data_IF_490138165281
#
_entry.id   IF_490138165281
#
_cell.length_a   1.000
_cell.length_b   1.000
_cell.length_c   1.000
_cell.angle_alpha   90.00
_cell.angle_beta   90.00
_cell.angle_gamma   90.00
#
_symmetry.space_group_name_H-M   'P 1'
#
loop_
_entity.id
_entity.type
_entity.pdbx_description
1 polymer ?
#
# COMPACT_ATOMS: atom_id res chain seq x y z
N UNK A 1 -7.57 -24.32 10.75
CA UNK A 1 -5.82 -24.05 9.86
C UNK A 1 -5.12 -24.37 10.46
N UNK A 2 -4.34 -25.30 10.16
CA UNK A 2 -3.06 -25.42 10.99
C UNK A 2 -1.69 -25.65 10.31
N UNK A 3 -1.81 -25.01 9.01
CA UNK A 3 -0.04 -24.78 8.39
C UNK A 3 -0.44 -23.86 7.52
N UNK A 4 0.46 -23.09 7.27
CA UNK A 4 0.17 -21.90 6.18
C UNK A 4 1.49 -21.49 5.87
N UNK A 5 1.27 -21.72 4.13
CA UNK A 5 2.18 -21.02 3.20
C UNK A 5 2.47 -19.57 3.27
N UNK A 6 3.71 -19.18 3.89
CA UNK A 6 3.78 -17.57 3.41
C UNK A 6 4.31 -16.99 1.89
N UNK A 7 3.48 -16.98 0.51
CA UNK A 7 3.43 -16.84 -0.41
C UNK A 7 4.07 -15.08 -0.77
N UNK A 8 5.05 -14.91 0.02
CA UNK A 8 5.60 -13.47 -0.02
C UNK A 8 6.72 -13.37 0.71
N UNK A 9 8.18 -12.37 0.95
CA UNK A 9 9.53 -12.18 1.29
C UNK A 9 9.48 -10.82 2.13
N UNK A 10 10.48 -10.94 2.90
CA UNK A 10 10.73 -8.97 3.71
C UNK A 10 9.86 -9.40 4.39
N UNK A 11 9.65 -8.32 4.81
CA UNK A 11 8.92 -7.50 6.57
C UNK A 11 7.70 -8.29 6.90
N UNK A 12 6.95 -8.05 5.28
CA UNK A 12 5.77 -8.72 5.63
C UNK A 12 5.72 -10.57 5.43
N UNK A 13 6.32 -11.24 5.32
CA UNK A 13 6.75 -12.41 5.50
C UNK A 13 6.97 -12.95 6.86
N UNK A 14 7.79 -11.88 7.68
CA UNK A 14 8.37 -12.05 8.74
C UNK A 14 6.92 -11.48 9.76
N UNK A 15 6.33 -10.52 9.52
CA UNK A 15 4.75 -9.97 10.27
C UNK A 15 4.14 -11.67 9.96
N UNK A 16 3.97 -11.93 9.01
CA UNK A 16 3.23 -13.46 8.96
C UNK A 16 3.57 -14.33 9.97
N UNK A 17 4.91 -15.02 9.52
CA UNK A 17 5.61 -15.57 10.69
C UNK A 17 5.43 -15.76 11.96
N UNK A 18 5.54 -14.19 12.50
CA UNK A 18 4.92 -13.67 13.71
C UNK A 18 3.54 -13.88 14.14
N UNK A 19 2.94 -13.75 12.99
CA UNK A 19 1.13 -13.80 13.68
C UNK A 19 0.74 -15.02 13.58
N UNK A 20 1.04 -16.09 12.98
CA UNK A 20 1.12 -17.08 12.83
C UNK A 20 1.45 -17.82 14.36
N UNK A 21 2.45 -17.81 14.75
CA UNK A 21 3.05 -17.92 15.98
C UNK A 21 2.21 -17.83 16.78
N UNK A 22 2.00 -16.25 17.46
CA UNK A 22 1.34 -16.08 17.91
C UNK A 22 -0.45 -16.49 18.14
N UNK A 23 -0.77 -17.23 16.76
CA UNK A 23 -2.30 -18.22 17.10
C UNK A 23 -1.72 -19.53 16.92
N UNK A 24 -0.73 -19.87 17.21
CA UNK A 24 -0.11 -21.30 17.52
C UNK A 24 -0.60 -22.12 16.12
N UNK A 25 0.03 -21.30 14.77
CA UNK A 25 -0.09 -21.96 13.52
C UNK A 25 1.03 -21.91 12.85
N UNK A 26 1.04 -23.34 12.07
CA UNK A 26 2.80 -23.52 11.72
C UNK A 26 2.47 -22.87 10.19
N UNK A 27 4.03 -22.15 10.49
CA UNK A 27 3.79 -21.34 9.22
C UNK A 27 4.92 -21.93 8.73
N UNK A 28 4.80 -21.83 6.88
CA UNK A 28 6.28 -22.32 5.88
C UNK A 28 6.40 -21.09 5.04
N UNK A 29 8.29 -20.80 5.44
CA UNK A 29 8.41 -19.53 4.31
C UNK A 29 8.78 -19.94 3.46
N UNK A 30 8.46 -19.26 2.35
CA UNK A 30 8.86 -19.92 0.78
C UNK A 30 10.57 -18.31 0.60
N UNK A 31 11.50 -19.03 -0.09
CA UNK A 31 12.50 -17.99 -0.52
C UNK A 31 13.16 -18.25 -1.60
N UNK A 32 13.22 -17.40 -2.47
CA UNK A 32 14.12 -17.53 -3.65
C UNK A 32 15.45 -17.80 -3.37
N UNK A 33 16.82 -18.29 -4.21
CA UNK A 33 18.10 -17.72 -3.85
C UNK A 33 18.41 -16.32 -3.25
N UNK A 34 18.27 -15.34 -3.60
CA UNK A 34 18.57 -14.02 -2.95
C UNK A 34 17.81 -13.60 -1.31
N UNK A 35 16.96 -14.70 -0.72
CA UNK A 35 15.91 -14.83 0.66
C UNK A 35 16.45 -15.22 1.02
N UNK A 36 17.21 -16.28 0.98
CA UNK A 36 17.67 -17.22 1.81
C UNK A 36 18.18 -17.22 3.38
N UNK A 37 19.08 -16.01 3.27
CA UNK A 37 19.23 -15.59 4.78
C UNK A 37 18.35 -14.45 5.54
N UNK A 38 16.92 -14.79 4.94
CA UNK A 38 16.04 -13.38 5.39
C UNK A 38 15.66 -13.76 6.89
N UNK A 39 15.69 -13.24 7.77
CA UNK A 39 15.02 -13.48 9.05
C UNK A 39 13.56 -14.52 9.35
N UNK A 40 13.10 -14.12 8.39
CA UNK A 40 11.21 -15.07 8.07
C UNK A 40 11.29 -15.93 7.62
N UNK A 41 12.69 -16.72 7.05
CA UNK A 41 13.11 -17.77 6.42
C UNK A 41 13.63 -18.70 7.79
N UNK A 42 14.54 -18.40 8.47
CA UNK A 42 14.87 -18.50 9.93
C UNK A 42 13.75 -18.94 11.21
N UNK A 43 13.15 -18.18 10.94
CA UNK A 43 12.09 -18.10 12.19
C UNK A 43 10.61 -18.65 11.74
N UNK A 44 10.26 -19.03 10.58
CA UNK A 44 9.35 -19.96 10.03
C UNK A 44 9.68 -21.48 10.91
N UNK A 45 8.45 -22.34 10.76
CA UNK A 45 8.81 -23.81 11.24
C UNK A 45 9.34 -24.47 10.30
N UNK A 46 8.94 -24.34 9.17
CA UNK A 46 9.49 -24.88 7.96
C UNK A 46 9.85 -23.91 6.80
N UNK A 47 10.68 -24.21 5.91
CA UNK A 47 10.91 -23.30 4.77
C UNK A 47 11.34 -23.93 3.56
N UNK A 48 11.02 -23.64 2.35
CA UNK A 48 10.98 -24.07 1.22
C UNK A 48 11.65 -23.11 0.25
N UNK A 49 12.88 -23.79 -0.93
CA UNK A 49 13.76 -22.52 -1.59
C UNK A 49 12.46 -23.01 -3.26
N UNK A 50 12.04 -22.05 -3.56
CA UNK A 50 11.42 -21.68 -4.67
C UNK A 50 12.50 -21.59 -5.49
N UNK A 51 13.68 -21.26 -5.84
CA UNK A 51 14.47 -21.06 -7.07
C UNK A 51 15.29 -19.48 -7.49
N UNK A 52 15.36 -19.28 -8.52
CA UNK A 52 16.72 -18.31 -8.48
C UNK A 52 15.62 -16.86 -8.58
N UNK A 53 16.32 -15.94 -8.39
CA UNK A 53 16.30 -14.55 -7.47
C UNK A 53 14.95 -13.83 -8.62
N UNK A 54 14.76 -13.77 -9.70
CA UNK A 54 13.67 -13.20 -10.85
C UNK A 54 12.38 -13.96 -10.25
N UNK A 55 11.65 -12.52 -10.08
CA UNK A 55 10.19 -12.60 -9.00
C UNK A 55 9.48 -13.80 -10.22
N UNK A 56 9.43 -13.82 -11.37
CA UNK A 56 8.59 -14.73 -12.53
C UNK A 56 9.11 -16.21 -12.43
N UNK A 57 10.48 -16.26 -11.90
CA UNK A 57 10.72 -17.98 -11.91
C UNK A 57 10.95 -18.25 -10.45
N UNK A 58 10.11 -17.48 -9.44
CA UNK A 58 9.79 -17.93 -7.65
C UNK A 58 8.43 -17.19 -7.55
N UNK A 59 8.73 -16.28 -6.86
CA UNK A 59 7.18 -15.31 -5.97
C UNK A 59 6.10 -15.04 -7.15
N UNK A 60 6.32 -15.15 -8.46
CA UNK A 60 5.27 -14.79 -9.16
C UNK A 60 4.73 -16.69 -10.42
N UNK A 61 5.34 -17.34 -9.74
CA UNK A 61 5.22 -18.45 -10.31
C UNK A 61 3.66 -19.16 -9.70
N UNK A 62 2.47 -19.34 -10.18
CA UNK A 62 1.51 -20.01 -9.02
C UNK A 62 1.57 -21.19 -8.89
N UNK A 63 2.13 -21.91 -10.57
CA UNK A 63 1.96 -23.06 -10.12
C UNK A 63 3.16 -24.01 -9.25
N UNK A 64 4.11 -23.27 -9.22
CA UNK A 64 5.24 -23.26 -8.43
C UNK A 64 5.28 -23.27 -6.43
N UNK A 65 4.25 -22.40 -6.46
CA UNK A 65 3.75 -21.82 -4.58
C UNK A 65 2.80 -23.25 -4.62
N UNK A 66 2.20 -23.31 -5.46
CA UNK A 66 0.53 -24.59 -5.29
C UNK A 66 1.72 -25.71 -4.93
N UNK A 67 2.51 -26.13 -5.96
CA UNK A 67 3.20 -27.24 -5.52
C UNK A 67 4.13 -27.25 -3.95
N UNK A 68 4.00 -25.90 -3.65
CA UNK A 68 4.79 -25.93 -2.81
C UNK A 68 4.18 -25.79 -1.04
N UNK A 69 2.66 -25.38 -1.39
CA UNK A 69 2.09 -25.49 -0.21
C UNK A 69 1.42 -27.01 -0.27
N UNK A 70 1.02 -27.83 -1.36
CA UNK A 70 0.88 -28.98 -1.46
C UNK A 70 2.17 -29.93 -0.95
N UNK A 71 3.15 -29.94 -0.94
CA UNK A 71 3.86 -30.66 -1.16
C UNK A 71 4.73 -30.35 0.71
N UNK A 72 4.43 -29.42 0.83
CA UNK A 72 4.41 -28.83 2.49
C UNK A 72 3.11 -29.20 3.65
N UNK A 73 1.97 -29.84 3.12
CA UNK A 73 0.68 -29.99 3.69
C UNK A 73 0.02 -28.72 4.19
N UNK A 74 0.01 -27.73 3.31
CA UNK A 74 -0.13 -26.50 4.02
C UNK A 74 -1.60 -26.49 4.01
N UNK A 75 -2.62 -26.10 4.93
CA UNK A 75 -4.07 -26.18 4.54
C UNK A 75 -4.60 -24.48 3.95
N UNK A 76 -3.45 -23.82 4.23
CA UNK A 76 -3.76 -22.51 3.76
C UNK A 76 -2.90 -21.45 3.12
N UNK A 77 -2.52 -20.70 2.42
CA UNK A 77 -2.18 -19.52 2.02
C UNK A 77 -2.19 -18.38 2.49
N UNK A 78 -1.12 -17.68 2.86
CA UNK A 78 -1.20 -15.92 2.85
C UNK A 78 -0.24 -15.70 1.84
N UNK A 79 -0.73 -14.77 1.35
CA UNK A 79 0.18 -13.95 0.13
C UNK A 79 0.40 -12.30 0.56
N UNK A 80 0.39 -11.79 1.62
CA UNK A 80 0.80 -10.03 1.74
C UNK A 80 0.18 -9.34 1.22
N UNK A 81 1.11 -8.61 0.75
CA UNK A 81 0.70 -7.51 -0.54
C UNK A 81 1.91 -7.75 -1.74
N UNK A 82 1.59 -7.22 -2.63
CA UNK A 82 2.31 -7.28 -3.75
C UNK A 82 2.36 -8.63 -4.71
N UNK A 83 2.88 -8.95 -5.39
CA UNK A 83 3.52 -10.25 -6.11
C UNK A 83 1.94 -10.95 -6.52
N UNK A 84 1.60 -12.05 -5.95
CA UNK A 84 0.17 -12.82 -6.38
C UNK A 84 -1.15 -12.79 -5.28
N UNK A 85 -1.08 -11.40 -4.36
CA UNK A 85 -2.00 -10.96 -3.58
C UNK A 85 -3.34 -10.32 -3.86
N UNK A 86 -3.66 -9.81 -5.26
CA UNK A 86 -4.47 -9.66 -6.17
C UNK A 86 -4.67 -10.39 -7.35
N UNK A 87 -4.39 -11.52 -7.07
CA UNK A 87 -4.01 -12.71 -8.70
C UNK A 87 -5.61 -13.34 -8.15
N UNK A 88 -6.73 -13.41 -8.94
CA UNK A 88 -7.95 -14.07 -8.62
C UNK A 88 -7.64 -15.33 -9.33
N UNK A 89 -6.83 -15.51 -10.39
CA UNK A 89 -6.38 -17.14 -11.19
C UNK A 89 -6.04 -17.95 -9.85
N UNK A 90 -4.78 -17.33 -9.56
CA UNK A 90 -4.19 -17.59 -8.34
C UNK A 90 -5.06 -17.91 -6.80
N UNK A 91 -6.06 -17.55 -6.71
CA UNK A 91 -6.75 -17.53 -5.37
C UNK A 91 -7.95 -18.74 -5.68
N UNK A 92 -8.35 -18.47 -7.24
CA UNK A 92 -8.89 -20.12 -7.51
C UNK A 92 -8.19 -21.28 -7.97
N UNK A 93 -6.58 -21.10 -8.26
CA UNK A 93 -6.06 -22.51 -7.87
C UNK A 93 -5.68 -22.59 -6.45
N UNK A 94 -5.46 -21.95 -5.56
CA UNK A 94 -6.01 -22.52 -4.08
C UNK A 94 -6.85 -23.18 -3.95
N UNK A 95 -8.21 -22.68 -4.40
CA UNK A 95 -9.45 -23.42 -4.05
C UNK A 95 -9.40 -24.59 -4.56
N UNK A 96 -8.90 -24.83 -6.20
CA UNK A 96 -9.18 -25.97 -6.64
C UNK A 96 -7.89 -27.24 -5.79
N UNK A 97 -7.30 -26.74 -5.41
CA UNK A 97 -6.13 -27.98 -4.56
C UNK A 97 -6.44 -28.01 -2.92
N UNK A 98 -7.44 -27.61 -2.80
CA UNK A 98 -8.31 -27.71 -1.48
C UNK A 98 -7.34 -26.18 -0.42
N UNK A 99 -6.39 -25.55 -0.64
CA UNK A 99 -5.69 -24.82 0.37
C UNK A 99 -6.71 -23.20 0.26
N UNK A 100 -6.75 -22.79 1.27
CA UNK A 100 -7.15 -21.61 1.71
C UNK A 100 -6.45 -20.39 1.75
N UNK A 101 -7.13 -19.48 0.09
CA UNK A 101 -6.21 -18.23 0.27
C UNK A 101 -6.64 -17.01 1.71
N UNK A 102 -5.65 -16.91 1.96
CA UNK A 102 -5.74 -15.98 3.01
C UNK A 102 -6.19 -14.65 2.43
N UNK A 103 -7.05 -14.27 2.36
CA UNK A 103 -7.86 -13.30 1.77
C UNK A 103 -9.34 -12.91 1.06
N UNK A 104 -9.03 -12.11 0.13
CA UNK A 104 -11.27 -12.22 -0.48
C UNK A 104 -11.36 -13.29 -1.51
N UNK A 105 -12.34 -13.45 -1.63
CA UNK A 105 -12.91 -14.37 -2.91
C UNK A 105 -12.21 -14.15 -4.50
N UNK A 106 -12.08 -15.12 -4.99
CA UNK A 106 -11.46 -14.80 -6.67
C UNK A 106 -12.49 -13.76 -6.97
N UNK A 107 -13.83 -13.85 -7.30
CA UNK A 107 -14.61 -13.06 -7.81
C UNK A 107 -14.32 -11.39 -7.41
N UNK A 108 -14.24 -11.21 -5.67
CA UNK A 108 -14.33 -9.64 -5.40
C UNK A 108 -12.19 -9.33 -5.71
N UNK A 109 -11.80 -10.35 -6.35
CA UNK A 109 -10.10 -9.60 -7.04
C UNK A 109 -10.70 -9.03 -7.86
N UNK A 110 -11.60 -9.81 -9.15
CA UNK A 110 -11.34 -9.75 -10.29
C UNK A 110 -12.58 -8.09 -10.38
N UNK A 111 -13.69 -8.24 -9.87
CA UNK A 111 -14.62 -6.92 -9.70
C UNK A 111 -13.89 -6.22 -9.46
N UNK A 112 -12.86 -5.90 -8.34
CA UNK A 112 -11.80 -4.49 -7.71
C UNK A 112 -11.06 -4.69 -8.87
N UNK A 113 -10.15 -5.20 -9.10
CA UNK A 113 -8.99 -5.50 -9.84
C UNK A 113 -9.14 -4.73 -11.38
N UNK A 114 -10.81 -4.73 -11.89
CA UNK A 114 -11.41 -3.77 -12.80
C UNK A 114 -11.67 -2.41 -12.41
N UNK A 115 -10.83 -1.84 -12.85
CA UNK A 115 -11.34 -0.12 -12.67
C UNK A 115 -12.96 0.43 -12.74
N UNK A 116 -13.28 0.19 -14.28
CA UNK A 116 -14.42 0.62 -14.51
C UNK A 116 -15.45 -0.22 -13.92
N UNK A 117 -15.42 -1.87 -13.43
CA UNK A 117 -16.47 -2.53 -12.64
C UNK A 117 -16.47 -2.04 -11.36
N UNK A 118 -15.36 -1.63 -10.76
CA UNK A 118 -14.83 -1.14 -9.61
C UNK A 118 -15.52 0.24 -9.16
N UNK A 119 -15.71 1.43 -10.26
CA UNK A 119 -16.30 2.30 -10.23
C UNK A 119 -17.71 2.36 -10.00
N UNK A 120 -18.28 1.28 -11.16
CA UNK A 120 -20.03 1.08 -11.58
C UNK A 120 -20.15 0.56 -9.87
N UNK A 121 -19.42 -0.14 -9.01
CA UNK A 121 -19.93 -1.22 -8.01
C UNK A 121 -20.16 0.13 -6.95
N UNK A 122 -18.73 1.39 -6.72
CA UNK A 122 -19.01 1.98 -5.70
C UNK A 122 -20.34 2.75 -6.02
N UNK A 123 -20.45 3.88 -7.27
CA UNK A 123 -21.53 4.64 -8.07
C UNK A 123 -22.90 3.94 -7.52
N UNK A 124 -23.20 2.58 -7.82
CA UNK A 124 -24.34 1.75 -7.49
C UNK A 124 -24.81 2.00 -6.07
N UNK A 125 -23.85 2.36 -5.01
CA UNK A 125 -24.05 2.12 -3.74
C UNK A 125 -23.82 3.77 -3.10
N UNK A 126 -23.83 4.75 -4.61
CA UNK A 126 -24.12 6.07 -3.64
C UNK A 126 -22.65 6.69 -3.59
N UNK A 127 -21.65 5.76 -3.50
CA UNK A 127 -19.93 6.46 -3.28
C UNK A 127 -19.73 7.55 -4.29
N UNK A 128 -19.61 8.51 -4.26
CA UNK A 128 -19.03 9.50 -5.33
C UNK A 128 -17.63 9.02 -6.40
N UNK A 129 -17.79 9.80 -7.00
CA UNK A 129 -16.94 9.21 -8.41
C UNK A 129 -16.04 10.92 -9.41
N UNK A 130 -14.78 10.74 -9.29
CA UNK A 130 -14.28 11.92 -9.60
C UNK A 130 -14.94 12.21 -11.27
N UNK A 131 -15.89 12.96 -11.23
CA UNK A 131 -16.34 13.51 -12.30
C UNK A 131 -15.47 13.18 -13.81
N UNK A 132 -16.02 12.57 -14.46
CA UNK A 132 -15.15 11.78 -15.71
C UNK A 132 -16.40 11.46 -16.97
N UNK A 133 -15.27 10.57 -17.58
CA UNK A 133 -16.47 9.48 -18.34
C UNK A 133 -15.29 8.95 -19.73
N UNK A 134 -15.87 7.98 -20.49
CA UNK A 134 -15.05 7.72 -21.69
C UNK A 134 -15.07 8.59 -22.94
N UNK A 135 -13.74 8.13 -23.40
CA UNK A 135 -14.14 8.94 -24.47
C UNK A 135 -14.20 8.40 -26.28
N UNK A 136 -15.02 8.31 -26.48
CA UNK A 136 -15.54 6.82 -27.55
C UNK A 136 -15.00 7.21 -28.61
N UNK A 137 -14.78 6.11 -29.54
CA UNK A 137 -14.11 6.14 -30.85
C UNK A 137 -14.85 6.87 -32.13
N UNK A 138 -14.27 7.65 -32.72
CA UNK A 138 -14.83 8.44 -34.03
C UNK A 138 -15.71 9.66 -33.53
N UNK A 139 -15.48 10.33 -32.27
CA UNK A 139 -16.29 11.63 -31.86
C UNK A 139 -15.43 12.92 -32.28
N UNK A 140 -16.22 13.82 -32.76
CA UNK A 140 -15.30 14.66 -33.11
C UNK A 140 -14.53 15.40 -31.85
N UNK A 141 -13.28 15.51 -31.79
CA UNK A 141 -12.52 15.43 -30.67
C UNK A 141 -12.12 17.25 -30.57
N UNK A 142 -12.12 18.26 -31.20
CA UNK A 142 -12.32 19.34 -31.03
C UNK A 142 -13.62 19.92 -30.54
N UNK A 143 -14.62 19.09 -30.66
CA UNK A 143 -16.12 19.76 -30.14
C UNK A 143 -15.97 18.86 -28.68
N UNK A 144 -15.84 17.95 -28.12
CA UNK A 144 -15.56 17.06 -27.13
C UNK A 144 -14.55 17.95 -26.20
N UNK A 145 -13.39 17.73 -26.85
CA UNK A 145 -12.72 18.64 -25.74
C UNK A 145 -13.29 20.29 -25.36
N UNK A 146 -13.58 20.88 -26.42
CA UNK A 146 -14.24 22.01 -25.69
C UNK A 146 -15.15 22.33 -24.89
N UNK A 147 -15.73 21.03 -24.52
CA UNK A 147 -16.69 20.90 -23.35
C UNK A 147 -16.48 20.35 -22.41
N UNK A 148 -15.26 19.96 -22.07
CA UNK A 148 -14.33 19.47 -21.08
C UNK A 148 -14.29 20.45 -19.95
N UNK A 149 -14.26 20.20 -18.72
CA UNK A 149 -14.03 21.15 -17.22
C UNK A 149 -12.66 21.12 -17.01
N UNK A 150 -11.88 22.20 -17.51
CA UNK A 150 -10.13 21.72 -17.12
C UNK A 150 -9.83 22.37 -15.90
N UNK A 151 -8.84 21.67 -15.44
CA UNK A 151 -7.74 21.01 -16.26
C UNK A 151 -8.20 19.37 -16.03
N UNK A 152 -8.00 18.48 -17.07
CA UNK A 152 -8.89 17.12 -17.20
C UNK A 152 -7.65 16.00 -16.64
N UNK A 153 -7.71 14.85 -16.43
CA UNK A 153 -6.65 14.15 -16.51
C UNK A 153 -7.07 13.07 -16.87
N UNK A 154 -6.27 12.56 -18.09
CA UNK A 154 -6.19 11.55 -18.68
C UNK A 154 -5.37 10.18 -18.11
N UNK A 155 -6.14 9.10 -17.66
CA UNK A 155 -5.95 8.01 -17.67
C UNK A 155 -6.29 6.17 -18.60
N UNK A 156 -4.98 5.46 -18.22
CA UNK A 156 -5.13 4.54 -19.57
C UNK A 156 -6.48 3.38 -18.33
N UNK A 157 -7.46 2.80 -19.26
CA UNK A 157 -8.51 1.95 -18.05
C UNK A 157 -7.52 0.84 -17.85
N UNK A 158 -6.56 0.18 -18.45
CA UNK A 158 -5.70 -1.23 -18.36
C UNK A 158 -4.94 -0.36 -17.36
N UNK A 159 -4.72 -0.87 -16.20
CA UNK A 159 -3.08 -0.14 -15.66
C UNK A 159 -3.18 0.64 -14.18
N UNK A 160 -1.56 0.59 -13.51
CA UNK A 160 -1.65 0.88 -11.86
C UNK A 160 -0.45 1.62 -12.11
N UNK A 161 -0.36 2.38 -10.75
CA UNK A 161 0.95 3.19 -10.71
C UNK A 161 1.15 4.71 -10.80
N UNK A 162 0.51 5.26 -11.58
CA UNK A 162 0.51 6.24 -12.16
C UNK A 162 0.74 5.89 -13.33
N UNK A 163 0.87 5.06 -14.36
CA UNK A 163 1.74 4.84 -15.61
C UNK A 163 0.10 5.22 -16.61
N UNK A 164 0.94 5.78 -17.93
CA UNK A 164 -0.07 6.07 -18.80
C UNK A 164 -1.42 7.60 -18.13
N UNK A 165 -0.94 8.47 -17.40
CA UNK A 165 -1.76 9.57 -16.90
C UNK A 165 -1.18 10.68 -17.59
N UNK A 166 -1.99 11.64 -17.85
CA UNK A 166 -1.68 12.56 -18.04
C UNK A 166 -2.46 14.23 -17.91
N UNK A 167 -1.80 15.37 -17.52
CA UNK A 167 -2.81 16.76 -17.25
C UNK A 167 -3.02 17.37 -18.40
N UNK A 168 -4.26 17.55 -18.96
CA UNK A 168 -4.27 18.21 -19.84
C UNK A 168 -5.03 19.78 -19.35
N UNK A 169 -3.90 20.94 -19.33
CA UNK A 169 -4.66 22.09 -18.73
C UNK A 169 -5.32 22.97 -19.51
N UNK A 170 -6.01 22.61 -21.04
CA UNK A 170 -6.79 23.10 -22.23
C UNK A 170 -7.23 22.80 -23.04
N UNK A 171 -8.29 22.90 -23.73
CA UNK A 171 -8.30 22.42 -24.82
C UNK A 171 -7.45 21.54 -26.48
N UNK A 172 -6.74 22.87 -26.31
CA UNK A 172 -6.18 22.85 -27.39
C UNK A 172 -4.67 21.68 -27.55
N UNK A 173 -4.67 21.60 -26.06
CA UNK A 173 -3.49 20.58 -25.82
C UNK A 173 -4.47 18.60 -25.85
N UNK A 174 -5.49 18.81 -25.61
CA UNK A 174 -6.64 17.55 -25.65
C UNK A 174 -5.91 16.13 -26.63
N UNK A 175 -6.19 16.72 -28.02
CA UNK A 175 -6.14 15.29 -29.08
C UNK A 175 -4.34 15.16 -28.84
N UNK A 176 -3.31 15.61 -28.43
CA UNK A 176 -1.76 15.39 -28.78
C UNK A 176 -1.79 14.56 -27.44
N UNK A 177 -2.17 15.22 -26.35
CA UNK A 177 -2.18 13.95 -25.08
C UNK A 177 -3.10 12.89 -25.04
N UNK A 178 -4.17 12.67 -25.56
CA UNK A 178 -5.29 11.99 -25.88
C UNK A 178 -4.12 10.18 -26.77
N UNK A 179 -3.25 11.13 -27.92
CA UNK A 179 -2.94 10.32 -28.84
C UNK A 179 -1.37 9.35 -28.16
N UNK A 180 -0.40 10.58 -27.28
CA UNK A 180 0.14 9.85 -26.53
C UNK A 180 -0.11 8.99 -25.10
N UNK A 181 -1.38 9.59 -23.93
CA UNK A 181 -2.02 8.12 -23.57
C UNK A 181 -2.30 7.14 -23.90
N UNK A 182 -3.25 7.15 -24.90
CA UNK A 182 -3.54 6.08 -26.38
C UNK A 182 -1.95 5.10 -26.45
N UNK A 183 -1.35 5.85 -27.17
CA UNK A 183 0.13 4.72 -27.34
C UNK A 183 0.90 4.46 -26.00
N UNK A 184 0.82 4.97 -24.97
CA UNK A 184 1.81 4.19 -23.63
C UNK A 184 1.28 3.22 -23.03
N UNK A 185 -0.41 3.32 -23.64
CA UNK A 185 -1.32 2.58 -22.68
C UNK A 185 -1.02 1.41 -23.24
N UNK A 186 -1.74 1.10 -25.11
CA UNK A 186 -0.98 0.02 -25.66
C UNK A 186 0.11 -1.09 -25.38
N UNK A 187 1.01 0.53 -25.31
CA UNK A 187 2.67 -0.33 -24.97
C UNK A 187 2.84 -0.88 -23.91
N UNK A 188 2.22 -0.45 -22.72
CA UNK A 188 2.84 -1.08 -21.72
C UNK A 188 1.70 -2.25 -20.83
N UNK A 189 0.63 -1.70 -21.55
CA UNK A 189 -0.84 -2.75 -21.40
C UNK A 189 -1.71 -3.72 -22.54
N UNK A 190 -0.65 -3.34 -23.65
CA UNK A 190 -1.37 -3.94 -24.75
C UNK A 190 -3.19 -3.59 -24.73
N UNK A 191 -3.81 -2.68 -24.15
CA UNK A 191 -4.74 -2.04 -23.85
C UNK A 191 -4.76 -0.05 -24.65
N UNK A 192 -5.14 0.23 -25.74
CA UNK A 192 -5.03 1.24 -25.44
C UNK A 192 -6.38 2.20 -25.34
N UNK A 193 -7.08 1.97 -24.39
CA UNK A 193 -8.66 2.69 -23.96
C UNK A 193 -8.24 3.61 -22.55
N UNK A 194 -8.04 5.05 -22.85
CA UNK A 194 -7.98 6.08 -22.60
C UNK A 194 -9.44 6.66 -21.87
N UNK A 195 -9.95 6.90 -20.52
CA UNK A 195 -10.95 7.68 -19.88
C UNK A 195 -10.47 9.26 -19.50
N UNK A 196 -10.69 10.24 -19.43
CA UNK A 196 -11.05 11.51 -18.77
C UNK A 196 -11.48 11.52 -17.18
N UNK A 197 -10.88 12.27 -16.45
CA UNK A 197 -11.82 12.70 -15.06
C UNK A 197 -10.84 14.16 -15.00
N UNK A 198 -11.81 15.00 -14.15
CA UNK A 198 -11.62 16.32 -13.11
C UNK A 198 -10.26 16.33 -12.81
N UNK A 199 -9.21 16.81 -13.20
CA UNK A 199 -7.96 16.92 -12.38
C UNK A 199 -8.51 17.79 -11.04
N UNK A 200 -7.87 17.44 -10.14
CA UNK A 200 -7.84 17.75 -9.06
C UNK A 200 -6.80 18.13 -8.07
N UNK A 201 -6.38 19.80 -7.95
CA UNK A 201 -5.29 20.19 -7.78
C UNK A 201 -4.51 20.16 -6.39
N UNK A 202 -5.78 20.20 -5.49
CA UNK A 202 -5.04 19.98 -4.04
C UNK A 202 -5.71 19.14 -3.45
N UNK A 203 -5.51 17.86 -3.96
CA UNK A 203 -5.42 16.43 -3.40
C UNK A 203 -4.87 15.79 -2.49
N UNK A 204 -5.89 14.89 -1.46
CA UNK A 204 -4.89 14.26 -0.75
C UNK A 204 -5.76 12.92 -0.96
N UNK A 205 -4.65 12.30 -0.98
CA UNK A 205 -4.92 10.42 -1.00
C UNK A 205 -5.45 10.40 0.45
N UNK A 206 -6.65 9.94 0.44
CA UNK A 206 -7.07 9.19 1.97
C UNK A 206 -7.57 7.79 1.66
N UNK A 207 -7.53 6.77 2.82
CA UNK A 207 -7.76 5.36 2.49
C UNK A 207 -8.55 4.76 3.70
N UNK A 208 -9.65 3.79 3.60
CA UNK A 208 -10.45 3.62 4.64
C UNK A 208 -9.66 2.03 4.97
N UNK A 209 -9.05 1.56 6.14
CA UNK A 209 -9.02 0.35 6.19
C UNK A 209 -10.38 -0.45 6.51
N UNK A 210 -10.82 -1.27 5.86
CA UNK A 210 -11.86 -2.23 6.17
C UNK A 210 -11.63 -3.59 6.35
N UNK A 211 -12.46 -4.77 7.41
CA UNK A 211 -12.34 -5.98 7.71
C UNK A 211 -14.06 -6.60 7.72
N UNK A 212 -13.93 -7.60 6.90
CA UNK A 212 -15.30 -8.27 6.35
C UNK A 212 -15.08 -9.44 7.29
N UNK A 213 -15.88 -10.30 7.83
CA UNK A 213 -16.03 -11.76 8.23
C UNK A 213 -17.07 -12.67 7.32
N UNK A 214 -17.59 -14.17 7.28
CA UNK A 214 -17.85 -14.69 7.14
C UNK A 214 -19.29 -14.63 7.32
N UNK A 215 -19.36 -13.95 8.64
CA UNK A 215 -20.86 -13.75 9.33
C UNK A 215 -21.27 -12.63 9.06
N UNK A 216 -21.06 -11.87 8.31
CA UNK A 216 -21.85 -10.68 7.62
C UNK A 216 -21.93 -9.55 8.74
N UNK A 217 -20.10 -9.68 9.38
CA UNK A 217 -19.73 -8.73 9.87
C UNK A 217 -19.05 -7.53 8.93
N UNK A 218 -19.09 -6.34 8.39
CA UNK A 218 -18.35 -5.48 7.72
C UNK A 218 -17.94 -4.26 8.75
N UNK A 219 -16.40 -3.70 8.98
CA UNK A 219 -16.18 -2.75 9.82
C UNK A 219 -15.36 -2.34 8.99
N UNK A 220 -15.24 -0.67 9.32
CA UNK A 220 -13.83 0.11 9.29
C UNK A 220 -12.72 0.55 10.68
N UNK A 221 -12.01 0.17 10.11
CA UNK A 221 -10.97 0.56 11.09
C UNK A 221 -9.97 1.87 11.02
N UNK A 222 -11.14 3.10 10.53
CA UNK A 222 -10.63 4.34 10.94
C UNK A 222 -10.10 4.43 9.16
N UNK A 223 -9.60 5.46 8.72
CA UNK A 223 -8.77 5.92 7.65
C UNK A 223 -7.01 6.31 7.56
N UNK A 224 -6.38 6.45 6.74
CA UNK A 224 -5.08 6.43 6.86
C UNK A 224 -5.00 7.87 5.74
N UNK A 225 -3.78 9.01 5.96
CA UNK A 225 -3.39 9.82 4.82
C UNK A 225 -1.78 9.68 4.36
N UNK A 226 -2.11 8.89 3.21
CA UNK A 226 -0.90 8.38 2.43
C UNK A 226 -0.40 9.70 1.31
N UNK A 227 -0.53 10.87 1.15
CA UNK A 227 -0.94 12.16 0.50
C UNK A 227 0.92 11.94 0.10
N UNK A 228 1.74 12.18 0.77
CA UNK A 228 3.29 12.05 0.97
C UNK A 228 4.08 10.71 0.16
N UNK A 229 3.57 10.91 -1.01
CA UNK A 229 4.39 9.68 -2.18
C UNK A 229 4.93 11.18 -3.51
N UNK A 230 6.09 9.71 -4.28
CA UNK A 230 6.76 10.16 -5.19
C UNK A 230 6.30 9.10 -6.02
N UNK A 231 6.29 9.80 -7.80
CA UNK A 231 5.48 8.79 -8.53
C UNK A 231 4.74 7.64 -8.22
N UNK A 232 3.69 8.35 -7.07
CA UNK A 232 2.23 7.40 -7.27
C UNK A 232 3.14 5.97 -5.57
N UNK A 233 3.90 6.19 -5.48
CA UNK A 233 4.45 5.37 -4.29
C UNK A 233 4.64 5.91 -2.90
N UNK A 234 3.75 5.48 -2.44
CA UNK A 234 3.57 6.13 -1.16
C UNK A 234 5.03 6.02 -0.02
N UNK A 235 5.30 7.23 0.73
CA UNK A 235 6.93 7.06 1.35
C UNK A 235 6.20 7.55 3.26
N UNK A 236 5.62 8.37 3.51
CA UNK A 236 4.48 8.74 4.83
C UNK A 236 3.34 8.50 4.53
N UNK A 237 2.88 7.75 5.76
CA UNK A 237 1.75 7.62 5.88
C UNK A 237 1.29 8.38 7.56
N UNK A 238 0.03 8.67 7.85
CA UNK A 238 -0.39 8.45 8.68
C UNK A 238 -1.87 8.38 9.54
N UNK A 239 -2.11 8.23 10.52
CA UNK A 239 -3.91 8.06 10.84
C UNK A 239 -3.78 8.81 12.08
N UNK A 240 -4.77 8.87 12.37
CA UNK A 240 -5.68 9.48 11.59
C UNK A 240 -5.19 10.81 10.74
N UNK A 241 -5.73 11.50 9.69
CA UNK A 241 -5.85 12.08 8.46
C UNK A 241 -5.91 13.45 9.45
N UNK A 242 -5.17 14.33 9.60
CA UNK A 242 -5.18 15.51 10.11
C UNK A 242 -6.66 16.91 9.13
N UNK A 243 -6.73 16.38 8.02
CA UNK A 243 -7.45 17.47 7.53
C UNK A 243 -8.52 17.13 7.26
N UNK A 244 -8.92 15.77 7.91
CA UNK A 244 -10.31 15.69 7.88
C UNK A 244 -11.76 15.88 9.21
N UNK A 245 -12.44 16.99 8.61
CA UNK A 245 -13.45 16.62 10.01
C UNK A 245 -14.26 15.77 10.34
N UNK A 246 -15.00 15.71 11.90
CA UNK A 246 -15.15 14.25 12.30
C UNK A 246 -16.43 13.92 11.39
N UNK A 247 -17.59 14.88 10.94
CA UNK A 247 -18.16 14.16 9.59
C UNK A 247 -17.64 13.74 8.62
N UNK A 248 -16.73 14.68 7.93
CA UNK A 248 -16.23 14.09 6.49
C UNK A 248 -15.62 12.72 6.85
N UNK A 249 -14.61 12.42 8.04
CA UNK A 249 -14.70 11.25 7.93
C UNK A 249 -15.52 10.01 8.20
N UNK A 250 -16.41 10.31 9.23
CA UNK A 250 -17.94 9.32 9.47
C UNK A 250 -18.26 8.83 8.05
N UNK A 251 -18.29 10.06 6.88
CA UNK A 251 -19.57 9.51 5.91
C UNK A 251 -17.93 9.06 5.16
N UNK A 252 -16.86 9.62 4.73
CA UNK A 252 -16.02 8.32 4.22
C UNK A 252 -15.63 7.00 4.70
N UNK A 253 -15.90 6.74 5.91
CA UNK A 253 -15.51 5.64 6.64
C UNK A 253 -16.88 4.73 6.05
N UNK A 254 -17.98 5.54 6.36
CA UNK A 254 -19.13 4.75 6.26
C UNK A 254 -19.56 4.41 4.51
N UNK A 255 -18.59 5.06 3.51
CA UNK A 255 -19.51 4.65 2.32
C UNK A 255 -18.13 3.52 2.24
N UNK A 256 -17.09 3.28 2.77
CA UNK A 256 -16.46 2.30 2.54
C UNK A 256 -17.07 1.04 2.67
N UNK A 257 -17.45 1.04 4.35
CA UNK A 257 -18.38 -0.15 4.73
C UNK A 257 -19.89 -0.73 3.48
N UNK A 258 -19.82 0.42 2.73
CA UNK A 258 -21.16 0.17 2.02
C UNK A 258 -20.54 -0.63 0.76
N UNK A 259 -19.78 -0.08 -0.11
CA UNK A 259 -18.77 -0.98 -0.91
C UNK A 259 -18.55 -2.44 -0.75
N UNK A 260 -17.79 -2.57 0.64
CA UNK A 260 -17.81 -3.62 0.88
C UNK A 260 -18.99 -4.75 1.34
N UNK A 261 -19.30 -4.24 2.11
CA UNK A 261 -20.89 -4.94 2.25
C UNK A 261 -21.51 -5.41 0.66
N UNK A 262 -21.75 -4.67 -0.26
CA UNK A 262 -22.44 -4.83 -1.29
C UNK A 262 -21.64 -5.81 -2.39
N UNK A 263 -20.53 -5.90 -1.56
CA UNK A 263 -19.58 -7.07 -2.48
C UNK A 263 -19.44 -8.60 -2.15
N UNK A 264 -20.24 -8.73 -0.68
CA UNK A 264 -20.23 -9.40 0.22
C UNK A 264 -18.53 -9.89 0.34
N UNK A 265 -17.68 -8.53 0.62
CA UNK A 265 -16.25 -8.89 0.87
C UNK A 265 -16.21 -9.84 1.98
N UNK A 266 -14.65 -10.33 2.04
CA UNK A 266 -14.10 -10.76 3.29
C UNK A 266 -12.78 -10.60 3.49
N UNK A 267 -12.09 -10.80 4.23
CA UNK A 267 -10.32 -10.30 4.81
C UNK A 267 -10.65 -8.96 4.94
N UNK A 268 -9.38 -8.54 4.97
CA UNK A 268 -9.00 -6.91 5.11
C UNK A 268 -8.65 -6.63 3.70
N UNK A 269 -9.23 -5.33 3.57
CA UNK A 269 -9.02 -4.69 2.32
C UNK A 269 -9.20 -3.18 2.22
N UNK A 270 -8.82 -2.28 1.91
CA UNK A 270 -8.58 -0.64 1.84
C UNK A 270 -9.18 -0.23 0.38
N UNK A 271 -9.94 0.76 1.04
CA UNK A 271 -11.02 1.95 -0.12
C UNK A 271 -9.94 3.01 -0.60
N UNK A 272 -9.86 3.05 -1.17
CA UNK A 272 -8.83 4.36 -1.75
C UNK A 272 -9.64 5.81 -2.21
N UNK A 273 -9.49 6.53 -1.67
CA UNK A 273 -10.34 8.07 -2.09
C UNK A 273 -9.46 9.64 -2.01
N UNK A 274 -9.92 10.04 -3.00
CA UNK A 274 -9.33 11.25 -3.48
C UNK A 274 -10.04 12.63 -2.88
N UNK A 275 -9.18 13.07 -1.52
CA UNK A 275 -10.05 14.24 -1.03
C UNK A 275 -9.76 15.30 -1.90
N UNK A 276 -10.86 15.96 -2.34
CA UNK A 276 -10.14 17.69 -2.71
C UNK A 276 -10.19 18.63 -1.24
N UNK A 277 -9.14 19.04 -1.00
CA UNK A 277 -9.31 20.16 0.21
C UNK A 277 -10.04 21.44 -0.17
N UNK A 278 -9.82 21.57 -1.26
CA UNK A 278 -10.46 22.93 -1.38
C UNK A 278 -12.14 22.73 -1.73
N UNK A 279 -12.30 21.83 -2.07
CA UNK A 279 -14.09 21.60 -2.09
C UNK A 279 -14.50 20.98 -0.86
N UNK A 280 -13.78 20.40 -0.27
CA UNK A 280 -14.19 18.88 1.02
C UNK A 280 -14.77 18.17 0.59
N UNK A 281 -14.14 17.64 -0.29
CA UNK A 281 -15.20 16.34 -1.05
C UNK A 281 -14.45 15.34 -1.44
N UNK A 282 -15.05 14.39 -1.22
CA UNK A 282 -13.93 12.97 -1.11
C UNK A 282 -14.91 12.17 -2.12
N UNK A 283 -13.82 11.68 -3.20
CA UNK A 283 -14.03 10.35 -4.32
C UNK A 283 -13.49 8.89 -4.31
N UNK A 284 -14.15 8.11 -4.39
CA UNK A 284 -13.28 7.01 -5.30
C UNK A 284 -12.33 6.57 -6.02
N UNK A 285 -11.19 6.02 -5.41
CA UNK A 285 -10.56 5.82 -6.67
C UNK A 285 -10.44 4.30 -6.70
N UNK A 286 -10.00 3.79 -6.06
CA UNK A 286 -10.22 1.50 -6.22
C UNK A 286 -10.00 1.00 -4.73
N UNK A 287 -10.28 -0.20 -4.53
CA UNK A 287 -10.16 -0.88 -4.04
C UNK A 287 -8.39 -1.36 -3.65
N UNK A 288 -8.24 -1.79 -2.67
CA UNK A 288 -6.99 -3.32 -2.75
C UNK A 288 -7.29 -4.20 -1.83
N UNK A 289 -7.83 -5.31 -2.54
CA UNK A 289 -8.05 -6.55 -1.85
C UNK A 289 -6.91 -7.16 -1.67
N UNK A 290 -6.51 -6.77 -0.74
CA UNK A 290 -5.40 -7.02 0.49
C UNK A 290 -4.79 -5.88 1.71
N UNK A 291 -4.42 -6.47 2.64
CA UNK A 291 -3.36 -6.06 3.43
C UNK A 291 -2.63 -4.82 2.56
N UNK A 292 -2.44 -3.61 3.14
CA UNK A 292 -1.41 -2.81 2.58
C UNK A 292 -0.58 -2.40 3.54
N UNK A 293 0.84 -1.74 2.75
CA UNK A 293 2.28 -1.85 3.34
C UNK A 293 1.95 -1.32 4.68
N UNK A 294 1.21 -0.13 4.85
CA UNK A 294 0.72 0.96 5.96
C UNK A 294 -0.24 0.85 6.97
N UNK A 295 -0.47 -0.63 6.87
CA UNK A 295 -1.31 -0.95 7.68
C UNK A 295 -0.91 -0.92 9.23
N UNK A 296 0.63 -0.52 9.58
CA UNK A 296 0.72 -0.71 10.80
C UNK A 296 -0.10 0.64 11.60
N UNK A 297 -0.01 1.63 10.99
CA UNK A 297 -0.72 3.13 11.56
C UNK A 297 -1.86 2.98 11.91
N UNK A 298 -2.46 1.93 11.32
CA UNK A 298 -4.01 1.53 11.73
C UNK A 298 -3.90 0.44 12.67
N UNK A 299 -3.08 -0.35 12.86
CA UNK A 299 -2.74 -1.26 13.98
C UNK A 299 -2.20 -0.91 15.73
N UNK A 300 -1.74 0.86 15.34
CA UNK A 300 -1.46 1.61 16.40
C UNK A 300 -2.26 2.04 16.89
N UNK A 301 -2.95 2.80 16.22
CA UNK A 301 -4.61 3.75 16.72
C UNK A 301 -5.61 3.06 16.91
N UNK A 302 -5.67 1.79 16.52
CA UNK A 302 -6.68 0.49 17.26
C UNK A 302 -6.79 0.07 17.91
N UNK A 303 -5.35 -0.58 18.00
CA UNK A 303 -5.12 -1.80 18.59
C UNK A 303 -5.43 -3.37 17.83
N UNK A 304 -5.47 -3.61 16.44
CA UNK A 304 -6.28 -4.03 16.18
C UNK A 304 -5.04 -5.39 15.68
N UNK A 305 -4.49 -6.16 16.00
CA UNK A 305 -3.58 -6.54 14.79
C UNK A 305 -4.50 -7.37 13.46
N UNK A 306 -3.71 -6.50 12.47
CA UNK A 306 -5.09 -6.97 11.21
C UNK A 306 -4.30 -8.29 10.79
N UNK A 307 -3.29 -9.10 10.36
CA UNK A 307 -3.13 -10.20 10.25
C UNK A 307 -3.47 -11.14 10.96
N UNK A 308 -3.49 -11.17 12.52
CA UNK A 308 -4.08 -12.14 13.28
C UNK A 308 -5.56 -12.39 12.40
N UNK A 309 -6.52 -11.18 12.89
CA UNK A 309 -7.84 -11.02 12.43
C UNK A 309 -7.69 -11.29 10.65
N UNK A 310 -7.02 -11.81 9.53
CA UNK A 310 -6.98 -11.95 8.46
C UNK A 310 -6.90 -13.82 9.10
N UNK A 311 -6.12 -14.15 9.50
CA UNK A 311 -6.06 -15.91 10.20
C UNK A 311 -7.42 -16.05 10.29
N UNK A 312 -7.52 -15.20 11.25
CA UNK A 312 -8.84 -15.68 12.20
C UNK A 312 -10.08 -16.03 11.19
N UNK A 313 -10.62 -15.00 10.22
CA UNK A 313 -11.39 -15.19 9.41
C UNK A 313 -11.15 -16.26 8.42
N UNK A 314 -10.08 -15.89 7.44
CA UNK A 314 -9.60 -17.19 6.88
C UNK A 314 -10.21 -18.70 7.62
N UNK A 315 -9.98 -19.20 9.05
CA UNK A 315 -10.28 -19.84 9.55
C UNK A 315 -11.67 -20.37 9.40
N UNK A 316 -13.17 -19.22 9.36
CA UNK A 316 -14.05 -19.16 9.07
C UNK A 316 -14.96 -18.46 10.60
N UNK A 317 -13.41 -18.07 11.58
CA UNK A 317 -14.20 -17.79 12.82
C UNK A 317 -14.73 -16.06 12.74
N UNK A 318 -15.82 -15.68 13.39
CA UNK A 318 -16.13 -14.58 13.51
C UNK A 318 -14.47 -13.39 14.11
N UNK A 319 -14.50 -12.38 12.89
CA UNK A 319 -13.38 -11.26 13.58
C UNK A 319 -14.27 -11.16 15.05
N UNK A 320 -12.53 -10.62 16.07
CA UNK A 320 -12.38 -10.71 17.21
C UNK A 320 -11.96 -9.21 17.57
N UNK A 321 -13.11 -8.19 16.66
CA UNK A 321 -12.45 -6.55 16.82
C UNK A 321 -14.06 -6.28 17.55
N UNK A 322 -13.84 -5.63 18.98
CA UNK A 322 -15.02 -5.26 19.75
C UNK A 322 -15.83 -4.62 18.59
N UNK A 323 -17.30 -4.40 19.13
CA UNK A 323 -18.27 -3.41 18.14
C UNK A 323 -18.50 -2.44 18.03
N UNK A 324 -17.76 -1.68 19.24
CA UNK A 324 -17.37 -0.16 19.46
C UNK A 324 -15.18 -0.08 19.29
N UNK A 325 -15.18 -0.25 18.28
CA UNK A 325 -13.77 0.05 17.80
C UNK A 325 -13.73 0.91 18.28
N UNK A 326 -12.95 1.50 19.51
CA UNK A 326 -12.75 2.81 19.94
C UNK A 326 -11.98 3.56 18.59
N UNK A 327 -12.54 4.93 19.16
CA UNK A 327 -12.63 6.31 18.02
C UNK A 327 -10.62 6.44 18.02
N UNK A 328 -9.76 6.19 16.96
CA UNK A 328 -8.84 6.44 16.61
C UNK A 328 -7.79 7.35 18.12
N UNK A 329 -6.93 6.52 19.09
CA UNK A 329 -6.62 6.75 20.30
C UNK A 329 -5.13 7.03 19.94
N UNK A 330 -4.82 8.74 19.77
CA UNK A 330 -3.74 9.35 19.68
C UNK A 330 -3.55 9.56 17.84
N UNK A 331 -2.37 9.44 17.40
CA UNK A 331 -2.06 9.49 16.13
C UNK A 331 -0.84 8.74 16.15
N UNK A 332 -0.89 8.05 14.63
CA UNK A 332 0.66 7.16 14.56
C UNK A 332 1.32 7.98 13.00
N UNK A 333 2.71 7.75 13.33
CA UNK A 333 2.90 8.22 11.64
C UNK A 333 3.48 7.07 11.38
N UNK A 334 3.83 6.15 10.09
CA UNK A 334 5.02 5.29 9.34
C UNK A 334 5.50 6.25 8.39
N UNK A 335 6.73 5.77 8.44
CA UNK A 335 8.25 6.26 7.63
C UNK A 335 8.52 4.87 6.62
N UNK A 336 8.36 4.92 5.33
CA UNK A 336 8.95 3.83 4.59
C UNK A 336 10.66 3.89 4.15
N UNK A 337 11.33 3.21 5.18
CA UNK A 337 12.82 3.35 5.18
C UNK A 337 13.13 2.35 3.52
N UNK A 338 13.98 2.69 2.63
CA UNK A 338 13.95 2.24 1.78
C UNK A 338 15.75 2.67 1.07
N UNK A 339 16.11 1.20 0.80
CA UNK A 339 17.56 1.23 0.45
C UNK A 339 17.72 2.07 -1.16
N UNK A 340 17.49 4.13 -0.87
CA UNK A 340 18.11 4.72 -1.83
C UNK A 340 18.08 5.98 -1.69
N UNK A 341 18.62 6.90 -2.69
CA UNK A 341 19.30 7.74 -2.63
C UNK A 341 18.76 8.46 -2.81
N UNK A 342 18.35 9.72 -2.06
CA UNK A 342 17.22 10.52 -2.43
C UNK A 342 17.52 11.78 -3.25
N UNK A 343 19.44 12.13 -3.28
CA UNK A 343 20.23 13.03 -3.83
C UNK A 343 20.45 12.78 -4.82
N UNK A 344 19.92 11.45 -5.42
CA UNK A 344 19.87 10.98 -6.99
C UNK A 344 18.79 10.39 -7.22
N UNK A 345 17.57 11.11 -7.12
CA UNK A 345 16.68 11.14 -8.21
C UNK A 345 16.21 9.51 -7.32
N UNK A 346 15.97 9.65 -6.10
CA UNK A 346 15.86 8.08 -5.37
C UNK A 346 15.91 6.91 -6.55
N UNK A 347 17.43 6.73 -6.67
CA UNK A 347 18.33 5.59 -7.18
C UNK A 347 18.43 4.64 -6.14
N UNK A 348 18.01 3.50 -6.25
CA UNK A 348 18.42 2.07 -6.03
C UNK A 348 19.46 1.96 -5.35
N UNK A 349 19.67 1.59 -4.15
CA UNK A 349 21.47 1.78 -3.82
C UNK A 349 21.43 0.03 -2.88
N UNK A 350 21.44 -1.17 -3.30
CA UNK A 350 21.12 -2.44 -3.27
C UNK A 350 22.80 -2.46 -2.89
N UNK A 351 22.97 -3.34 -1.89
CA UNK A 351 24.52 -3.49 -0.96
C UNK A 351 24.02 -4.12 0.52
N UNK A 352 25.63 -4.35 0.54
CA UNK A 352 25.46 -5.27 1.97
C UNK A 352 25.23 -3.96 3.61
N UNK A 353 24.44 -4.12 4.42
CA UNK A 353 24.11 -3.31 5.30
C UNK A 353 25.51 -4.24 6.12
N UNK A 354 26.39 -2.80 6.50
CA UNK A 354 27.68 -3.43 7.09
C UNK A 354 27.11 -3.07 9.11
N UNK A 355 26.01 -2.16 9.35
CA UNK A 355 25.59 -2.07 10.54
C UNK A 355 24.04 -1.16 10.70
N UNK A 356 23.52 -2.07 11.78
CA UNK A 356 22.11 -1.82 11.43
C UNK A 356 21.98 -1.46 13.12
N UNK A 357 21.32 -0.32 13.49
CA UNK A 357 20.87 -0.12 14.53
C UNK A 357 19.09 0.66 14.50
N UNK A 358 18.44 -0.40 14.87
CA UNK A 358 17.09 -0.04 15.09
C UNK A 358 16.80 0.93 16.56
N UNK A 359 15.91 1.99 16.05
CA UNK A 359 15.64 2.89 17.37
C UNK A 359 14.48 2.50 18.03
N UNK A 360 14.42 2.58 19.43
CA UNK A 360 13.53 2.23 20.15
C UNK A 360 12.89 2.73 21.03
N UNK A 361 11.78 2.41 21.92
CA UNK A 361 11.39 3.32 23.36
C UNK A 361 9.93 3.31 23.32
N UNK A 362 8.98 3.49 24.15
CA UNK A 362 7.65 3.59 24.09
C UNK A 362 6.79 4.92 22.64
N UNK A 363 6.14 3.28 22.26
CA UNK A 363 5.46 4.02 21.42
C UNK A 363 6.38 3.97 20.05
N UNK A 364 7.23 3.04 19.50
CA UNK A 364 8.13 2.91 18.62
C UNK A 364 7.86 1.43 18.12
N UNK A 365 7.63 1.67 17.03
CA UNK A 365 7.93 -0.16 16.67
C UNK A 365 8.45 -0.09 14.97
N UNK A 366 9.53 -0.89 14.93
CA UNK A 366 10.26 -1.12 13.63
C UNK A 366 10.08 -2.39 12.76
N UNK A 367 9.17 -3.03 11.83
CA UNK A 367 9.17 -3.77 11.11
C UNK A 367 9.91 -3.63 9.95
N UNK A 368 10.73 -4.81 10.09
CA UNK A 368 12.35 -5.04 8.85
C UNK A 368 12.45 -6.70 9.12
N UNK A 369 12.76 -7.14 8.10
CA UNK A 369 13.49 -8.49 8.02
C UNK A 369 14.62 -8.52 7.60
N UNK A 370 15.13 -7.38 8.11
CA UNK A 370 17.07 -6.59 7.70
C UNK A 370 18.02 -6.50 9.05
N UNK A 371 19.13 -7.28 8.95
CA UNK A 371 20.19 -7.46 10.17
C UNK A 371 20.99 -6.65 9.87
N UNK A 372 22.16 -6.72 10.72
CA UNK A 372 23.82 -6.08 10.47
C UNK A 372 23.98 -7.54 9.74
N UNK A 373 25.06 -7.21 8.16
CA UNK A 373 25.11 -8.44 7.27
C UNK A 373 24.34 -8.56 6.26
N UNK A 374 22.75 -8.21 6.52
CA UNK A 374 22.11 -8.47 5.38
C UNK A 374 22.50 -8.08 4.18
N UNK A 375 22.33 -8.08 3.11
CA UNK A 375 22.57 -8.11 1.77
C UNK A 375 21.29 -7.28 0.98
N UNK A 376 20.94 -6.50 0.91
CA UNK A 376 19.69 -5.59 -0.11
C UNK A 376 20.07 -6.33 -1.67
N UNK A 377 18.96 -6.79 -1.90
CA UNK A 377 19.49 -7.55 -2.97
C UNK A 377 18.16 -6.61 -4.33
N UNK A 378 18.92 -6.27 -5.73
CA UNK A 378 18.70 -5.40 -6.43
C UNK A 378 17.35 -6.20 -7.53
N UNK A 379 16.97 -7.22 -7.06
CA UNK A 379 15.79 -7.99 -7.81
C UNK A 379 14.68 -7.70 -7.23
N UNK A 380 14.27 -7.51 -6.18
CA UNK A 380 12.86 -6.74 -5.45
C UNK A 380 12.83 -5.57 -4.80
N UNK A 381 11.97 -4.86 -4.45
CA UNK A 381 11.52 -3.40 -3.64
C UNK A 381 12.83 -3.50 -2.96
N UNK A 382 12.95 -1.79 -2.60
CA UNK A 382 14.46 -1.32 -1.84
C UNK A 382 13.95 -0.86 -0.62
N UNK A 383 12.94 -0.93 -0.08
CA UNK A 383 12.30 -1.39 1.52
C UNK A 383 12.91 -2.08 2.33
N UNK A 384 13.61 -1.35 3.09
CA UNK A 384 14.48 -2.33 3.96
C UNK A 384 13.63 -2.54 5.31
N UNK A 385 12.81 -1.61 6.11
CA UNK A 385 12.30 -1.24 7.01
C UNK A 385 11.35 -0.37 6.78
N UNK A 386 10.09 -0.38 7.96
CA UNK A 386 8.69 0.50 8.09
C UNK A 386 9.38 1.15 9.63
N UNK A 387 9.44 2.28 9.47
CA UNK A 387 9.21 2.85 11.41
C UNK A 387 7.73 3.21 11.19
N UNK A 388 7.77 3.16 12.47
CA UNK A 388 6.17 3.47 13.03
C UNK A 388 6.15 3.56 14.48
N UNK A 389 5.76 5.26 14.39
CA UNK A 389 5.63 5.74 16.03
C UNK A 389 4.15 5.68 16.32
N UNK A 390 4.15 5.85 17.25
CA UNK A 390 2.90 5.96 17.92
C UNK A 390 3.21 7.21 19.17
N UNK A 391 2.12 8.32 19.04
CA UNK A 391 1.79 8.92 20.64
C UNK A 391 0.17 9.41 20.78
N UNK A 392 -0.16 10.25 21.76
CA UNK A 392 -1.54 10.87 22.35
C UNK A 392 -2.03 11.84 21.12
N UNK A 393 -1.20 12.57 20.48
CA UNK A 393 -0.94 13.93 19.61
C UNK A 393 -0.28 13.72 17.92
N UNK A 394 -0.83 14.49 17.08
CA UNK A 394 0.37 14.25 15.89
C UNK A 394 1.38 15.11 16.09
N UNK A 395 1.84 15.87 16.88
CA UNK A 395 2.99 16.80 17.15
C UNK A 395 3.91 16.26 18.09
N UNK A 396 3.25 15.11 19.15
CA UNK A 396 4.46 14.48 19.65
C UNK A 396 4.24 13.38 18.75
N UNK A 397 3.71 12.64 18.00
CA UNK A 397 4.08 11.40 17.00
C UNK A 397 5.30 11.96 16.26
N UNK A 398 4.75 13.38 15.70
CA UNK A 398 6.19 13.92 14.89
C UNK A 398 7.12 13.86 15.47
N UNK A 399 7.58 14.82 16.87
CA UNK A 399 8.82 14.67 17.33
C UNK A 399 9.24 13.52 17.98
N UNK A 400 8.47 12.50 18.27
CA UNK A 400 9.10 10.85 18.38
C UNK A 400 9.58 10.52 17.25
N UNK A 401 8.76 10.75 15.62
CA UNK A 401 9.44 10.30 14.61
C UNK A 401 10.61 10.45 14.21
N UNK A 402 11.00 11.64 14.73
CA UNK A 402 12.37 12.68 14.22
C UNK A 402 13.58 12.17 15.26
N UNK A 403 13.08 11.99 16.64
CA UNK A 403 13.95 11.29 17.17
C UNK A 403 14.51 9.75 16.96
N UNK A 404 13.39 8.66 16.30
CA UNK A 404 13.80 7.68 15.77
C UNK A 404 14.13 7.72 14.74
N UNK A 405 13.97 8.32 13.91
CA UNK A 405 15.02 8.79 12.50
C UNK A 405 16.47 8.45 12.65
N UNK A 406 16.46 9.77 14.03
CA UNK A 406 18.11 10.08 14.35
C UNK A 406 19.00 9.34 15.19
N UNK A 407 17.97 8.21 15.78
CA UNK A 407 18.51 7.41 16.20
C UNK A 407 18.85 5.99 15.27
N UNK A 408 18.07 6.04 14.08
CA UNK A 408 18.10 4.88 13.02
C UNK A 408 19.58 5.00 12.69
N UNK A 409 20.20 3.92 12.82
CA UNK A 409 21.50 3.66 11.94
C UNK A 409 21.43 2.79 10.49
N UNK A 410 21.65 3.12 9.54
CA UNK A 410 21.80 2.42 8.56
C UNK A 410 23.45 2.55 7.86
N UNK A 411 24.33 1.66 7.82
CA UNK A 411 26.00 1.36 6.99
C UNK A 411 25.58 0.95 6.02
N UNK A 412 26.34 0.96 4.74
CA UNK A 412 27.15 0.32 4.04
C UNK A 412 26.22 0.67 2.47
N UNK A 413 25.11 1.13 2.90
CA UNK A 413 23.71 1.88 1.82
C UNK A 413 23.34 3.01 1.89
N UNK A 414 22.85 4.20 1.23
CA UNK A 414 22.03 4.85 1.55
C UNK A 414 20.70 4.50 1.43
N UNK A 415 20.20 5.13 2.30
CA UNK A 415 18.22 4.96 2.47
C UNK A 415 18.16 6.42 2.64
N UNK A 416 16.21 6.60 2.96
CA UNK A 416 15.75 7.74 2.61
C UNK A 416 15.34 8.44 3.85
N UNK A 417 16.12 7.70 4.96
CA UNK A 417 15.82 8.73 6.09
C UNK A 417 16.44 9.64 6.59
N UNK A 418 17.44 10.87 5.77
CA UNK A 418 17.52 12.05 5.91
C UNK A 418 16.28 12.66 5.10
N UNK A 419 15.89 11.64 3.74
CA UNK A 419 14.64 12.80 3.39
C UNK A 419 13.46 12.49 4.18
N UNK A 420 13.36 11.87 4.90
CA UNK A 420 12.03 11.64 5.94
C UNK A 420 12.15 12.84 7.36
N UNK A 421 13.50 12.92 7.35
CA UNK A 421 13.96 13.81 8.23
C UNK A 421 13.55 15.35 8.10
N UNK A 422 14.05 15.95 7.07
CA UNK A 422 13.37 16.65 6.37
C UNK A 422 11.84 17.17 5.81
N UNK A 423 11.05 16.08 5.56
CA UNK A 423 9.77 16.26 5.46
C UNK A 423 9.17 16.72 7.11
N UNK A 424 9.75 15.96 7.94
CA UNK A 424 8.93 16.33 8.83
C UNK A 424 9.35 17.29 9.54
N UNK A 425 10.55 17.53 9.27
CA UNK A 425 11.12 19.14 10.12
C UNK A 425 10.19 20.15 9.28
N UNK A 426 9.65 20.11 8.16
CA UNK A 426 9.19 21.06 7.31
C UNK A 426 8.06 21.62 7.82
N UNK A 427 7.71 22.70 7.78
CA UNK A 427 6.87 23.82 7.92
C UNK A 427 5.34 23.31 7.39
N UNK A 428 5.57 22.67 6.09
CA UNK A 428 4.46 22.54 6.02
C UNK A 428 3.77 20.94 6.02
N UNK A 429 4.74 20.21 6.67
CA UNK A 429 4.12 18.58 7.33
C UNK A 429 3.67 19.26 9.04
N UNK A 430 4.25 20.10 9.58
CA UNK A 430 3.57 20.01 10.92
C UNK A 430 2.44 20.85 10.64
N UNK A 431 2.06 22.05 9.52
CA UNK A 431 0.92 22.16 9.86
C UNK A 431 -0.30 22.19 8.21
N UNK A 432 0.40 20.37 8.03
CA UNK A 432 -0.39 19.38 7.28
C UNK A 432 -1.09 20.37 5.82
N UNK A 433 -0.05 21.33 5.75
CA UNK A 433 -0.35 21.79 4.66
C UNK A 433 0.76 21.24 2.86
N UNK A 434 0.43 20.27 2.99
CA UNK A 434 1.11 19.26 1.86
C UNK A 434 -0.05 18.45 0.78
N UNK A 435 0.33 18.32 -0.02
CA UNK A 435 -0.75 17.73 -1.48
C UNK A 435 0.07 16.68 -1.50
N UNK A 436 -0.68 15.34 -2.67
CA UNK A 436 -0.17 14.67 -3.54
C UNK A 436 0.98 14.88 -4.28
N UNK A 437 1.26 15.81 -4.63
CA UNK A 437 2.29 16.56 -5.39
C UNK A 437 3.51 17.07 -4.88
N UNK A 438 3.08 17.42 -3.35
CA UNK A 438 4.24 18.24 -3.13
C UNK A 438 5.63 17.65 -2.80
N UNK A 439 5.83 16.44 -2.73
CA UNK A 439 7.01 15.71 -2.62
C UNK A 439 7.79 15.45 -3.82
N UNK A 440 7.10 15.39 -5.50
CA UNK A 440 7.35 15.73 -6.43
C UNK A 440 7.58 17.16 -6.81
N UNK A 441 7.07 18.26 -6.08
CA UNK A 441 7.39 19.44 -6.40
C UNK A 441 8.94 19.72 -5.54
N UNK A 442 9.27 19.07 -5.13
CA UNK A 442 10.32 19.55 -4.00
C UNK A 442 11.58 18.56 -4.14
N UNK A 443 11.47 17.25 -4.47
CA UNK A 443 12.36 16.46 -5.21
C UNK A 443 13.25 17.63 -5.74
N UNK A 444 13.54 18.67 -6.15
CA UNK A 444 14.40 18.78 -7.13
C UNK A 444 15.33 20.12 -6.05
N UNK A 445 14.98 20.13 -4.67
CA UNK A 445 16.16 20.81 -3.72
C UNK A 445 16.98 19.98 -3.35
N UNK A 446 18.21 20.10 -3.73
CA UNK A 446 19.59 19.51 -3.42
C UNK A 446 19.60 19.95 -1.56
N UNK A 447 19.80 18.23 -1.33
CA UNK A 447 20.03 17.95 0.16
C UNK A 447 21.05 18.81 0.55
N UNK A 448 21.70 19.83 1.77
CA UNK A 448 22.53 19.93 1.89
C UNK A 448 23.29 19.13 2.83
N UNK A 449 24.59 18.95 2.20
CA UNK A 449 25.69 17.78 2.55
C UNK A 449 25.34 17.71 4.49
N UNK A 450 24.95 16.70 4.72
CA UNK A 450 25.44 16.22 5.83
C UNK A 450 26.21 16.17 6.55
N UNK A 451 27.14 17.15 7.23
CA UNK A 451 28.63 17.05 7.83
C UNK A 451 28.29 16.12 8.95
N UNK A 452 29.04 15.08 9.10
CA UNK A 452 28.89 14.32 9.92
C UNK A 452 29.86 14.85 11.11
N UNK A 453 29.20 14.60 12.41
CA UNK A 453 29.53 15.44 13.32
C UNK A 453 30.58 14.12 13.78
N UNK A 454 31.40 14.16 13.71
CA UNK A 454 32.54 13.45 14.28
C UNK A 454 32.82 13.96 15.58
N UNK A 455 32.39 12.82 16.13
CA UNK A 455 32.40 12.42 17.61
C UNK A 455 34.16 12.27 18.14
N UNK A 456 35.06 13.03 18.38
CA UNK A 456 36.00 13.31 18.74
C UNK A 456 35.81 12.25 20.22
#
# INVERSE_FOLDING_TARGET
MKRVLIANRGEIALRIVRACAEEGVESVAVYSDADRELRGVSLADASLRLGPPQAKLSYLDRALLIDAAVSTECDALHPGYGFLSEDAEFARACAANGITFIGPSPDSIDRMGDKIAAKEMAESVGVPLVPGGTIADGVDLSSFAAGLPYPVLLKAAAGGGGRGMRIVEEAGGFANSLMQARNEAKEAFGDGTVYWETYVRNARHIEVQVLSDAHGNHIHLGERDCSLQRRHQKLLEESPSPMLTPQTREQLCSAAVEIVRALDYRGAGTIEFLFDADRKSFHFIEMNTRIQVEHPVTEMVTGVDLVREQLRIAAGLPMNVARNTRAADGHAIECRINAEDATRDFAPCPGRITRLVLPGGPGVRVDTHCETGTVVSPYYDSMIAKLIVWDVDRERARKRMIRALEEFVVEGIQTTIGFHLEILRSPEFASSSYNTRWVGERACIAAPAMELRNAA
#
